data_IF_118914666573
#
_entry.id   IF_118914666573
#
_cell.length_a   1.000
_cell.length_b   1.000
_cell.length_c   1.000
_cell.angle_alpha   90.00
_cell.angle_beta   90.00
_cell.angle_gamma   90.00
#
_symmetry.space_group_name_H-M   'P 1'
#
loop_
_entity.id
_entity.type
_entity.pdbx_description
1 polymer ?
#
# COMPACT_ATOMS: atom_id res chain seq x y z
N UNK A 1 -1.92 9.88 -6.44
CA UNK A 1 -0.46 8.85 -5.59
C UNK A 1 -1.08 7.46 -5.63
N UNK A 2 -0.52 6.37 -5.25
CA UNK A 2 -0.85 5.02 -5.22
C UNK A 2 -1.90 4.44 -3.43
N UNK A 3 -1.32 5.38 -2.36
CA UNK A 3 -2.10 5.20 -1.94
C UNK A 3 -2.30 6.38 -0.94
N UNK A 4 -3.42 6.58 -0.24
CA UNK A 4 -3.28 7.89 1.07
C UNK A 4 -3.73 7.54 2.06
N UNK A 5 -3.92 8.01 3.28
CA UNK A 5 -4.02 7.76 4.85
C UNK A 5 -5.68 7.94 4.69
N UNK A 6 -6.24 8.93 3.97
CA UNK A 6 -6.85 9.30 4.72
C UNK A 6 -8.48 8.70 3.37
N UNK A 7 -7.92 7.95 2.25
CA UNK A 7 -8.82 7.64 1.19
C UNK A 7 -9.25 6.45 1.42
N UNK A 8 -8.94 5.83 2.71
CA UNK A 8 -10.31 4.77 3.20
C UNK A 8 -10.28 5.05 4.77
N UNK A 9 -11.15 5.64 5.57
CA UNK A 9 -11.46 5.72 6.27
C UNK A 9 -11.79 4.48 7.37
N UNK A 10 -11.25 4.46 8.69
CA UNK A 10 -10.61 3.22 9.89
C UNK A 10 -9.93 1.85 9.11
N UNK A 11 -9.27 2.44 8.25
CA UNK A 11 -7.99 1.54 7.53
C UNK A 11 -7.08 1.34 9.38
N UNK A 12 -6.76 0.06 9.73
CA UNK A 12 -5.88 -0.05 10.70
C UNK A 12 -4.23 0.05 10.45
N UNK A 13 -4.32 0.25 8.96
CA UNK A 13 -2.54 -0.12 8.56
C UNK A 13 -1.80 1.79 8.97
N UNK A 14 -2.88 2.72 9.13
CA UNK A 14 -2.10 4.10 9.52
C UNK A 14 -2.08 4.17 10.93
N UNK A 15 -2.99 3.41 11.60
CA UNK A 15 -3.08 3.59 12.97
C UNK A 15 -1.92 2.98 13.68
N UNK A 16 -2.25 1.62 12.97
CA UNK A 16 -0.94 0.68 13.89
C UNK A 16 0.96 1.36 13.25
N UNK A 17 0.78 1.78 12.14
CA UNK A 17 1.99 2.78 11.82
C UNK A 17 2.15 3.91 12.56
N UNK A 18 1.12 4.35 13.08
CA UNK A 18 1.61 5.92 14.33
C UNK A 18 1.82 4.99 15.48
N UNK A 19 1.31 3.70 15.80
CA UNK A 19 1.43 3.59 17.29
C UNK A 19 2.56 2.60 16.98
N UNK A 20 3.45 2.33 16.58
CA UNK A 20 4.74 1.79 16.23
C UNK A 20 5.87 2.83 15.65
N UNK A 21 5.64 3.77 15.49
CA UNK A 21 6.63 5.15 14.82
C UNK A 21 6.42 6.59 15.17
N UNK A 22 5.18 6.74 15.82
CA UNK A 22 4.73 8.06 16.39
C UNK A 22 4.72 9.28 15.32
N UNK A 23 4.90 8.32 14.05
CA UNK A 23 4.40 9.32 12.53
C UNK A 23 3.30 9.06 11.63
N UNK A 24 2.94 10.13 10.82
CA UNK A 24 1.93 10.14 9.86
C UNK A 24 3.06 9.37 8.60
N UNK A 25 2.73 7.70 8.09
CA UNK A 25 3.47 7.56 7.06
C UNK A 25 2.71 7.69 5.58
N UNK A 26 3.41 8.08 4.57
CA UNK A 26 3.48 8.29 3.49
C UNK A 26 3.31 7.16 2.40
N UNK A 27 2.83 7.20 1.01
CA UNK A 27 2.37 6.60 0.08
C UNK A 27 3.79 5.58 0.03
N UNK A 28 5.18 5.76 0.49
CA UNK A 28 6.49 4.89 -0.40
C UNK A 28 6.50 4.36 1.23
N UNK A 29 5.87 4.09 2.37
CA UNK A 29 5.63 3.25 3.49
C UNK A 29 4.73 2.42 3.31
N UNK A 30 3.64 2.71 2.51
CA UNK A 30 2.33 1.65 2.16
C UNK A 30 3.22 0.54 1.68
N UNK A 31 3.30 1.51 0.37
CA UNK A 31 3.49 0.15 -1.20
C UNK A 31 4.87 -0.54 -0.43
N UNK A 32 5.85 -0.24 0.16
CA UNK A 32 6.83 -1.21 0.81
C UNK A 32 6.13 -2.50 1.66
N UNK A 33 5.50 -1.51 2.77
CA UNK A 33 4.50 -2.20 3.37
C UNK A 33 3.82 -3.78 2.34
N UNK A 34 3.25 -3.10 1.34
CA UNK A 34 2.38 -3.99 0.44
C UNK A 34 3.21 -4.95 0.15
N UNK A 35 4.64 -4.63 -0.62
CA UNK A 35 5.53 -5.26 -1.21
C UNK A 35 5.96 -6.37 -0.51
N UNK A 36 6.46 -6.09 0.86
CA UNK A 36 6.73 -7.66 1.76
C UNK A 36 5.82 -8.41 2.66
N UNK A 37 4.32 -8.09 2.27
CA UNK A 37 3.15 -8.60 2.48
C UNK A 37 2.85 -9.75 1.41
N UNK A 38 3.57 -8.85 0.04
CA UNK A 38 3.13 -9.60 -1.07
C UNK A 38 4.38 -11.00 -1.39
N UNK A 39 5.44 -10.42 -0.77
CA UNK A 39 6.66 -11.33 -1.07
C UNK A 39 6.19 -12.43 0.29
N UNK A 40 6.11 -12.13 1.58
CA UNK A 40 5.75 -13.11 2.56
C UNK A 40 5.02 -14.02 2.17
N UNK A 41 3.90 -13.66 1.33
CA UNK A 41 2.60 -14.35 1.40
C UNK A 41 3.12 -15.87 0.18
N UNK A 42 3.78 -15.60 -0.90
CA UNK A 42 4.48 -16.10 -2.07
C UNK A 42 5.47 -16.81 -1.38
N UNK A 43 6.42 -16.28 -0.66
CA UNK A 43 7.71 -17.24 -0.18
C UNK A 43 6.88 -18.61 0.93
N UNK A 44 6.08 -18.12 1.66
CA UNK A 44 5.68 -19.38 2.30
C UNK A 44 4.48 -20.33 1.75
N UNK A 45 3.95 -20.05 0.15
CA UNK A 45 3.60 -20.95 -0.34
C UNK A 45 4.69 -21.44 -1.67
N UNK A 46 5.88 -20.91 -1.75
CA UNK A 46 6.72 -21.72 -2.59
C UNK A 46 7.77 -20.92 -2.42
N UNK A 47 8.63 -21.10 -1.30
CA UNK A 47 9.91 -20.58 -0.52
C UNK A 47 11.31 -20.72 -1.93
N UNK A 48 11.42 -20.64 -2.78
CA UNK A 48 12.26 -20.76 -3.76
C UNK A 48 11.77 -19.50 -4.78
N UNK A 49 12.99 -19.39 -5.31
CA UNK A 49 13.27 -17.82 -6.30
C UNK A 49 12.41 -17.88 -7.58
N UNK A 50 12.14 -18.94 -8.27
CA UNK A 50 11.07 -19.29 -9.55
C UNK A 50 9.69 -19.66 -8.50
N UNK A 51 9.39 -20.32 -7.72
CA UNK A 51 8.25 -20.18 -7.13
C UNK A 51 7.43 -19.04 -6.49
N UNK A 52 8.54 -18.23 -5.64
CA UNK A 52 8.21 -16.91 -5.36
C UNK A 52 7.29 -16.17 -6.66
N UNK A 53 8.29 -16.26 -7.80
CA UNK A 53 7.68 -15.67 -9.30
C UNK A 53 6.62 -16.39 -9.84
N UNK A 54 6.36 -17.50 -9.86
CA UNK A 54 5.18 -18.56 -9.87
C UNK A 54 3.87 -17.93 -8.90
N UNK A 55 3.96 -17.79 -7.85
CA UNK A 55 2.81 -17.51 -6.88
C UNK A 55 2.76 -16.31 -7.23
N UNK A 56 3.56 -15.10 -7.12
CA UNK A 56 3.50 -13.58 -7.39
C UNK A 56 2.47 -13.45 -8.70
N UNK A 57 2.93 -14.11 -9.98
CA UNK A 57 2.33 -14.34 -11.40
C UNK A 57 0.89 -15.17 -10.74
N UNK A 58 0.24 -15.80 -10.63
CA UNK A 58 -0.76 -16.53 -10.46
C UNK A 58 -2.29 -15.70 -10.55
N UNK A 59 -2.82 -15.87 -11.44
CA UNK A 59 -3.85 -15.34 -11.58
C UNK A 59 -5.19 -15.15 -10.15
N UNK A 60 -4.77 -16.39 -9.25
CA UNK A 60 -5.50 -16.10 -8.08
C UNK A 60 -4.48 -15.58 -6.69
N UNK A 61 -3.59 -15.21 -7.04
CA UNK A 61 -2.41 -14.38 -6.23
C UNK A 61 -3.42 -13.43 -5.04
N UNK A 62 -3.57 -13.53 -3.56
CA UNK A 62 -3.89 -13.04 -2.54
C UNK A 62 -3.08 -12.35 -1.72
N UNK A 63 -2.75 -11.03 -1.57
CA UNK A 63 -2.24 -11.52 0.11
C UNK A 63 -3.12 -9.71 0.81
N UNK A 64 -3.07 -9.68 2.32
CA UNK A 64 -3.75 -8.50 2.71
C UNK A 64 -2.86 -7.31 2.48
N UNK A 65 -2.71 -5.82 2.04
CA UNK A 65 -2.05 -5.11 2.29
C UNK A 65 -2.46 -4.00 2.74
N UNK A 66 -2.05 -2.97 3.25
CA UNK A 66 -2.31 -1.88 4.22
C UNK A 66 -3.69 -0.95 3.51
N UNK A 67 -4.23 -0.81 2.68
CA UNK A 67 -5.47 -0.51 2.31
C UNK A 67 -6.71 -1.36 1.21
N UNK A 68 -6.06 -1.99 0.62
CA UNK A 68 -6.45 -3.13 -0.53
C UNK A 68 -5.99 -4.03 -0.44
N UNK A 69 -6.33 -5.68 -0.69
CA UNK A 69 -6.07 -6.50 -1.27
C UNK A 69 -5.08 -6.23 -2.27
N UNK A 70 -3.93 -7.18 -2.29
CA UNK A 70 -2.83 -7.36 -3.19
C UNK A 70 -3.27 -8.16 -4.08
N UNK A 71 -3.42 -7.81 -5.55
CA UNK A 71 -3.24 -8.70 -6.32
C UNK A 71 -2.50 -7.93 -7.57
N UNK A 72 -2.23 -8.74 -8.97
CA UNK A 72 -1.21 -7.77 -9.98
C UNK A 72 -2.18 -8.25 -11.28
N UNK A 73 -2.18 -7.92 -12.00
CA UNK A 73 -2.38 -7.72 -13.29
C UNK A 73 -1.44 -8.94 -14.17
N UNK A 74 -1.88 -9.30 -15.69
CA UNK A 74 -1.01 -10.70 -16.13
C UNK A 74 0.14 -9.89 -16.56
N UNK A 75 0.40 -8.72 -16.30
CA UNK A 75 1.88 -7.74 -17.24
C UNK A 75 2.63 -8.07 -15.74
N UNK A 76 2.13 -7.99 -14.34
CA UNK A 76 3.15 -8.29 -13.19
C UNK A 76 2.66 -6.61 -12.52
N UNK A 77 2.09 -5.80 -13.16
CA UNK A 77 1.62 -4.52 -12.46
C UNK A 77 0.54 -4.67 -11.30
N UNK A 78 0.64 -4.08 -10.36
CA UNK A 78 -0.43 -3.96 -9.26
C UNK A 78 -1.70 -3.72 -10.19
N UNK A 79 -2.42 -4.31 -9.45
CA UNK A 79 -4.17 -4.43 -9.61
C UNK A 79 -5.14 -3.24 -8.41
N UNK A 80 -4.75 -2.05 -8.89
CA UNK A 80 -5.28 -1.28 -8.00
C UNK A 80 -5.29 0.29 -8.91
N UNK A 81 -6.49 1.19 -8.49
CA UNK A 81 -6.53 2.29 -8.98
C UNK A 81 -5.95 3.10 -8.40
N UNK A 82 -4.93 4.58 -9.04
CA UNK A 82 -4.48 5.48 -8.50
C UNK A 82 -5.41 6.05 -7.62
N UNK A 83 -5.28 7.09 -6.84
CA UNK A 83 -6.11 7.90 -6.22
C UNK A 83 -5.54 9.13 -6.49
N UNK A 84 -6.54 9.96 -6.38
CA UNK A 84 -6.57 11.33 -7.15
C UNK A 84 -6.16 12.56 -5.50
N UNK A 85 -5.88 13.32 -6.03
CA UNK A 85 -5.45 14.61 -4.69
C UNK A 85 -5.42 16.02 -5.33
N UNK A 86 -5.66 16.89 -4.82
CA UNK A 86 -5.26 18.03 -4.53
C UNK A 86 -4.77 18.59 -3.91
N UNK A 87 -3.95 19.32 -4.21
CA UNK A 87 -2.92 20.65 -2.76
C UNK A 87 -3.97 21.69 -1.89
N UNK A 88 -3.87 21.62 -0.36
CA UNK A 88 -4.37 22.02 -0.13
C UNK A 88 -3.25 22.78 0.83
N UNK A 89 -3.79 24.01 1.04
CA UNK A 89 -3.00 24.60 2.66
C UNK A 89 -2.98 23.46 4.01
N UNK A 90 -2.16 23.57 4.69
CA UNK A 90 -2.19 22.62 5.37
C UNK A 90 -2.05 22.95 6.91
N UNK A 91 -2.83 22.48 7.72
CA UNK A 91 -2.87 22.99 9.15
C UNK A 91 -1.68 22.43 10.06
N UNK A 92 -0.96 21.99 9.32
CA UNK A 92 0.54 21.48 10.16
C UNK A 92 1.28 22.36 10.09
N UNK A 93 2.72 22.97 11.26
CA UNK A 93 3.29 23.46 11.86
C UNK A 93 4.35 22.87 10.96
N UNK A 94 5.24 21.89 10.19
CA UNK A 94 5.90 21.88 9.41
C UNK A 94 5.86 21.62 7.77
N UNK A 95 4.20 21.84 7.17
CA UNK A 95 4.20 21.77 5.93
C UNK A 95 3.23 22.87 5.79
N UNK A 96 3.80 23.47 4.62
CA UNK A 96 2.77 24.67 4.07
C UNK A 96 1.99 24.03 3.41
N UNK A 97 1.60 22.92 2.81
CA UNK A 97 0.63 22.50 1.84
C UNK A 97 0.99 20.86 2.27
N UNK A 98 -0.48 20.42 2.02
CA UNK A 98 -0.58 19.13 1.99
C UNK A 98 -1.53 18.22 1.12
N UNK A 99 -1.44 17.50 0.65
CA UNK A 99 -2.14 15.97 -0.39
C UNK A 99 -3.29 15.78 0.56
N UNK A 100 -4.63 16.31 -0.26
CA UNK A 100 -6.06 15.85 0.13
C UNK A 100 -6.82 15.09 -0.44
N UNK A 101 -7.20 13.95 -0.45
CA UNK A 101 -8.15 13.28 -1.23
C UNK A 101 -9.30 13.92 -1.87
N UNK A 102 -9.50 13.74 -3.48
CA UNK A 102 -10.74 14.10 -4.00
C UNK A 102 -11.94 12.62 -4.28
N UNK A 103 -13.12 13.21 -3.47
CA UNK A 103 -14.07 11.87 -3.76
C UNK A 103 -14.03 11.28 -4.87
#
# INVERSE_FOLDING_TARGET
LPWHALAKPGSEFPKTADQLWGIDVNWRTAMAYDAVQALSAAVRRNPSRTGVQQELSAPNFFARGAAAPIRFFPSGDRYQPVKLVTIEPSNSSSLEYEFVPIP
#
